data_IF_326103536264
#
_entry.id   IF_326103536264
#
_cell.length_a   1.000
_cell.length_b   1.000
_cell.length_c   1.000
_cell.angle_alpha   90.00
_cell.angle_beta   90.00
_cell.angle_gamma   90.00
#
_symmetry.space_group_name_H-M   'P 1'
#
loop_
_entity.id
_entity.type
_entity.pdbx_description
1 polymer ?
#
# COMPACT_ATOMS: atom_id res chain seq x y z
N UNK A 1 -15.19 -0.77 6.07
CA UNK A 1 -13.61 0.72 6.16
C UNK A 1 -12.42 -0.34 5.73
N UNK A 2 -11.72 0.48 4.65
CA UNK A 2 -10.51 -0.41 4.33
C UNK A 2 -9.40 0.33 4.96
N UNK A 3 -8.44 -0.44 4.84
CA UNK A 3 -7.23 -0.31 5.83
C UNK A 3 -5.82 -0.68 4.51
N UNK A 4 -5.03 1.05 4.19
CA UNK A 4 -3.99 0.51 2.96
C UNK A 4 -2.48 1.24 3.56
N UNK A 5 -1.82 0.36 3.06
CA UNK A 5 -0.46 0.78 3.86
C UNK A 5 1.05 0.24 2.86
N UNK A 6 1.65 1.17 2.98
CA UNK A 6 3.22 0.87 2.20
C UNK A 6 3.91 0.61 3.62
N UNK A 7 4.93 0.06 3.64
CA UNK A 7 5.68 0.18 5.20
C UNK A 7 7.19 0.80 4.46
N UNK A 8 7.41 1.21 3.00
CA UNK A 8 8.35 1.86 2.98
C UNK A 8 7.97 3.60 2.60
N UNK A 9 6.92 4.12 2.42
CA UNK A 9 6.67 5.50 1.75
C UNK A 9 7.09 6.53 3.42
N UNK A 10 6.67 5.68 4.32
CA UNK A 10 6.89 6.91 5.69
C UNK A 10 7.93 6.88 5.87
N UNK A 11 8.62 5.66 6.00
CA UNK A 11 10.78 5.51 6.21
C UNK A 11 11.26 6.36 4.93
N UNK A 12 10.69 6.19 4.00
CA UNK A 12 11.38 7.45 2.78
C UNK A 12 11.33 9.09 3.23
N UNK A 13 10.25 9.21 3.87
CA UNK A 13 9.99 10.87 3.86
C UNK A 13 10.47 10.83 5.33
N UNK A 14 11.29 9.49 6.49
CA UNK A 14 11.96 10.36 7.61
C UNK A 14 13.30 9.99 7.22
N UNK A 15 13.83 9.26 6.07
CA UNK A 15 15.32 9.46 5.54
C UNK A 15 15.43 10.37 4.60
N UNK A 16 14.50 10.87 3.84
CA UNK A 16 14.50 12.39 3.33
C UNK A 16 14.46 13.84 4.61
N UNK A 17 14.12 13.15 5.79
CA UNK A 17 14.32 14.70 6.71
C UNK A 17 16.37 14.94 6.81
N UNK A 18 17.30 13.50 6.38
CA UNK A 18 18.11 13.52 7.18
C UNK A 18 19.45 14.47 6.53
N UNK A 19 19.00 14.34 5.23
CA UNK A 19 19.34 15.36 4.08
C UNK A 19 18.83 16.78 3.73
N UNK A 20 18.11 17.51 4.96
CA UNK A 20 17.33 18.38 5.14
C UNK A 20 18.45 19.67 5.49
N UNK A 21 18.97 20.55 4.42
CA UNK A 21 19.90 21.41 5.39
C UNK A 21 18.69 22.67 6.01
N UNK A 22 19.01 23.70 6.42
CA UNK A 22 18.48 25.17 7.13
C UNK A 22 18.50 26.08 5.99
N UNK A 23 18.04 26.72 6.11
CA UNK A 23 18.14 27.94 4.98
C UNK A 23 19.26 28.71 4.47
N UNK A 24 20.04 29.15 6.06
CA UNK A 24 20.75 29.73 6.25
C UNK A 24 22.22 29.26 6.37
N UNK A 25 21.84 27.71 6.34
CA UNK A 25 23.54 26.85 6.41
C UNK A 25 23.66 26.33 7.27
N UNK A 26 23.35 27.25 8.96
CA UNK A 26 24.04 26.59 9.86
C UNK A 26 24.16 25.33 10.25
N UNK A 27 23.12 24.31 9.95
CA UNK A 27 22.96 23.28 10.56
C UNK A 27 22.01 22.43 9.17
N UNK A 28 22.62 21.06 9.19
CA UNK A 28 21.78 19.94 8.72
C UNK A 28 21.40 18.67 9.65
N UNK A 29 20.11 18.04 9.35
CA UNK A 29 19.03 17.39 10.25
C UNK A 29 20.60 15.80 10.26
N UNK A 30 21.29 15.53 9.76
CA UNK A 30 22.33 14.57 9.66
C UNK A 30 21.36 12.64 9.38
N UNK A 31 22.77 12.01 9.32
CA UNK A 31 21.86 10.58 9.33
C UNK A 31 21.73 10.11 10.27
N UNK A 32 21.36 8.66 10.20
CA UNK A 32 21.38 7.77 11.46
C UNK A 32 20.37 8.25 12.87
N UNK A 33 19.17 9.42 12.16
CA UNK A 33 18.50 9.61 13.21
C UNK A 33 18.01 8.65 13.85
N UNK A 34 17.78 8.47 15.47
CA UNK A 34 16.75 7.60 16.32
C UNK A 34 15.84 8.16 16.45
N UNK A 35 14.77 7.40 16.03
CA UNK A 35 13.53 7.88 16.78
C UNK A 35 12.99 7.35 17.99
N UNK A 36 12.08 8.16 18.43
CA UNK A 36 11.56 7.73 20.01
C UNK A 36 10.69 7.71 20.09
N UNK A 37 9.26 6.55 20.69
CA UNK A 37 8.04 6.60 20.79
C UNK A 37 7.38 7.15 21.58
N UNK A 38 6.59 7.40 21.89
CA UNK A 38 5.59 8.22 22.56
C UNK A 38 3.99 7.26 23.29
N UNK A 39 3.69 6.59 22.16
CA UNK A 39 2.90 5.31 22.30
C UNK A 39 3.10 3.88 21.63
N UNK A 40 2.28 3.24 22.21
CA UNK A 40 3.12 1.36 21.57
C UNK A 40 2.47 1.17 20.03
N UNK A 41 2.19 1.95 19.47
CA UNK A 41 1.63 1.55 18.31
C UNK A 41 3.23 2.32 17.35
N UNK A 42 3.76 3.54 18.15
CA UNK A 42 4.64 3.93 17.74
C UNK A 42 6.25 2.90 17.83
N UNK A 43 5.89 2.61 19.15
CA UNK A 43 6.82 1.19 19.50
C UNK A 43 7.04 0.44 18.40
N UNK A 44 5.79 -0.53 17.71
CA UNK A 44 5.61 -1.41 16.69
C UNK A 44 5.97 -1.07 15.23
N UNK A 45 5.68 0.47 15.14
CA UNK A 45 5.78 1.05 14.10
C UNK A 45 7.51 0.89 13.67
N UNK A 46 8.28 1.55 14.71
CA UNK A 46 9.31 1.15 14.40
C UNK A 46 10.51 0.06 14.22
N UNK A 47 9.65 -0.90 14.92
CA UNK A 47 10.47 -2.08 14.37
C UNK A 47 10.46 -2.42 12.66
N UNK A 48 9.03 -2.30 12.21
CA UNK A 48 9.25 -2.14 10.86
C UNK A 48 10.03 -0.71 10.12
N UNK A 49 10.26 0.39 10.53
CA UNK A 49 11.41 0.90 9.97
C UNK A 49 12.55 1.01 10.42
N UNK A 50 13.06 0.31 11.06
CA UNK A 50 14.27 -0.59 11.01
C UNK A 50 14.42 -1.36 9.87
N UNK A 51 14.03 -2.07 9.24
CA UNK A 51 14.17 -3.10 8.52
C UNK A 51 13.74 -2.18 7.19
N UNK A 52 12.61 -1.26 7.13
CA UNK A 52 12.24 -0.51 6.25
C UNK A 52 13.25 0.19 5.05
N UNK A 53 14.15 1.17 6.73
CA UNK A 53 15.00 2.19 6.21
C UNK A 53 16.46 1.67 5.30
N UNK A 54 16.46 0.49 5.95
CA UNK A 54 17.86 -0.10 5.03
C UNK A 54 17.50 -0.71 3.60
N UNK A 55 16.60 -0.69 3.38
CA UNK A 55 16.00 -1.10 2.02
C UNK A 55 15.26 -0.07 1.10
N UNK A 56 14.66 0.82 1.45
CA UNK A 56 14.32 1.94 0.92
C UNK A 56 14.74 2.57 -0.22
N UNK A 57 15.89 3.03 -0.42
CA UNK A 57 16.65 3.12 -1.25
C UNK A 57 16.86 2.51 -2.45
N UNK A 58 16.85 0.99 -2.50
CA UNK A 58 16.52 0.04 -3.70
C UNK A 58 15.19 -0.08 -4.13
N UNK A 59 14.09 0.73 -3.66
CA UNK A 59 12.48 0.55 -4.14
C UNK A 59 12.84 2.14 -4.88
N UNK A 60 13.05 1.99 -6.63
CA UNK A 60 13.11 3.16 -7.80
C UNK A 60 11.78 3.87 -7.71
N UNK A 61 10.96 3.41 -6.91
CA UNK A 61 9.23 4.14 -7.45
C UNK A 61 8.74 4.79 -6.15
N UNK A 62 9.87 4.95 -5.40
CA UNK A 62 9.83 5.55 -4.05
C UNK A 62 10.52 7.31 -4.21
N UNK A 63 9.75 8.51 -4.30
CA UNK A 63 10.54 9.83 -4.48
C UNK A 63 10.17 10.39 -2.84
N UNK A 64 11.30 11.47 -2.33
CA UNK A 64 11.01 11.77 -1.04
C UNK A 64 11.95 13.06 -1.32
N UNK A 65 10.94 13.85 -0.68
CA UNK A 65 11.83 15.53 -0.30
C UNK A 65 11.19 16.28 1.01
N UNK A 66 12.30 16.88 1.11
CA UNK A 66 12.42 17.57 2.43
C UNK A 66 12.05 19.42 1.92
N UNK A 67 11.42 19.74 2.87
CA UNK A 67 11.60 21.87 2.94
C UNK A 67 10.96 22.47 3.78
N UNK A 68 11.56 23.46 4.02
CA UNK A 68 11.01 24.58 4.68
C UNK A 68 10.32 25.28 4.44
N UNK A 69 9.53 25.02 2.95
CA UNK A 69 8.94 25.81 1.95
C UNK A 69 7.94 24.98 2.28
N UNK A 70 6.39 25.11 2.23
CA UNK A 70 5.20 24.09 2.28
C UNK A 70 4.68 24.27 0.84
N UNK A 71 4.83 24.72 -0.28
CA UNK A 71 4.54 25.09 -1.39
C UNK A 71 5.33 24.58 -2.51
N UNK A 72 6.45 24.27 -1.99
CA UNK A 72 7.51 23.32 -2.52
C UNK A 72 7.25 21.71 -2.67
N UNK A 73 6.13 21.31 -1.63
CA UNK A 73 6.00 20.07 -1.12
C UNK A 73 4.73 19.59 -2.02
N UNK A 74 3.78 20.99 -1.94
CA UNK A 74 2.63 20.98 -2.38
C UNK A 74 2.43 20.89 -4.01
N UNK A 75 3.76 21.70 -4.28
CA UNK A 75 3.51 21.93 -5.85
C UNK A 75 4.14 19.76 -6.32
N UNK A 76 5.40 19.65 -5.51
CA UNK A 76 6.07 17.83 -5.53
C UNK A 76 4.56 16.87 -5.35
N UNK A 77 4.10 17.22 -4.30
CA UNK A 77 2.36 16.25 -4.29
C UNK A 77 1.78 16.62 -5.64
N UNK A 78 1.52 17.92 -5.86
CA UNK A 78 0.61 17.91 -7.27
C UNK A 78 1.33 16.92 -8.65
N UNK A 79 2.51 17.56 -8.96
CA UNK A 79 3.16 16.93 -10.08
C UNK A 79 2.77 15.19 -9.95
N UNK A 80 2.68 15.17 -9.01
CA UNK A 80 2.42 12.71 -8.67
C UNK A 80 0.94 12.73 -8.65
N UNK A 81 0.22 14.03 -9.05
CA UNK A 81 -1.29 13.41 -8.77
C UNK A 81 -2.30 13.88 -7.51
N UNK A 82 -1.13 14.43 -6.69
CA UNK A 82 -1.83 14.41 -5.01
C UNK A 82 -2.53 15.49 -4.64
N UNK A 83 -3.99 15.76 -4.74
CA UNK A 83 -4.78 16.88 -4.17
C UNK A 83 -4.70 16.85 -2.49
N UNK A 84 -3.28 17.23 -1.81
CA UNK A 84 -3.42 17.44 -0.64
C UNK A 84 -2.44 18.09 -0.66
N UNK A 85 -2.90 19.04 0.37
CA UNK A 85 -1.82 20.60 0.47
C UNK A 85 -1.67 20.71 2.17
N UNK A 86 -0.58 20.94 2.47
CA UNK A 86 0.31 21.36 3.79
C UNK A 86 0.06 22.59 3.91
N UNK A 87 -0.37 22.92 4.72
CA UNK A 87 -0.33 24.12 5.72
C UNK A 87 0.99 24.88 5.98
N UNK A 88 1.53 26.44 5.71
CA UNK A 88 2.39 26.83 5.89
C UNK A 88 3.07 26.36 7.16
N UNK A 89 4.29 26.25 7.25
CA UNK A 89 5.17 25.96 8.67
C UNK A 89 5.40 27.05 9.64
N UNK A 90 5.79 27.08 10.40
CA UNK A 90 6.46 28.35 11.39
C UNK A 90 7.98 28.08 10.79
N UNK A 91 8.81 29.51 12.17
CA UNK A 91 10.03 29.61 10.93
C UNK A 91 10.88 28.54 11.17
N UNK A 92 10.67 27.57 12.56
CA UNK A 92 11.73 26.49 12.90
C UNK A 92 10.75 25.15 12.51
N UNK A 93 10.12 25.09 11.86
CA UNK A 93 9.56 24.24 11.21
C UNK A 93 9.51 23.63 9.83
N UNK A 94 9.91 22.18 9.57
CA UNK A 94 10.20 21.82 7.67
C UNK A 94 8.92 20.74 7.95
N UNK A 95 8.68 20.21 6.65
CA UNK A 95 8.46 18.81 6.66
C UNK A 95 8.83 18.13 5.08
N UNK A 96 8.65 16.65 5.43
CA UNK A 96 8.94 15.99 4.42
C UNK A 96 7.61 15.16 3.72
N UNK A 97 7.84 15.23 2.44
CA UNK A 97 7.23 14.05 1.35
C UNK A 97 7.57 13.20 1.19
N UNK A 98 6.74 11.70 0.53
CA UNK A 98 7.26 11.07 0.05
C UNK A 98 6.04 9.74 -0.99
N UNK A 99 6.47 10.17 -2.15
CA UNK A 99 5.03 9.27 -3.22
C UNK A 99 6.01 7.91 -3.21
N UNK A 100 4.96 6.97 -3.63
CA UNK A 100 5.04 5.75 -4.10
C UNK A 100 4.54 5.42 -4.98
N UNK A 101 4.61 4.93 -6.71
CA UNK A 101 3.91 5.08 -7.53
C UNK A 101 3.67 3.57 -8.05
N UNK A 102 3.50 2.45 -7.89
CA UNK A 102 3.59 1.60 -8.71
C UNK A 102 2.54 1.21 -9.55
N UNK A 103 3.48 0.15 -10.96
CA UNK A 103 2.07 0.16 -11.91
C UNK A 103 2.25 -1.66 -12.24
N UNK A 104 1.29 -2.70 -11.86
CA UNK A 104 1.65 -4.12 -12.17
C UNK A 104 0.66 -4.15 -13.21
N UNK A 105 1.05 -4.29 -14.11
CA UNK A 105 0.43 -5.72 -15.09
C UNK A 105 -0.07 -6.58 -14.81
N UNK A 106 -0.78 -7.92 -14.59
CA UNK A 106 -0.92 -8.92 -15.25
C UNK A 106 0.15 -9.80 -15.64
N UNK A 107 0.78 -10.83 -15.62
CA UNK A 107 1.15 -11.99 -16.32
C UNK A 107 0.24 -12.28 -17.53
N UNK A 108 -0.89 -12.46 -17.09
CA UNK A 108 -1.97 -12.32 -18.30
C UNK A 108 -3.19 -12.00 -18.06
N UNK A 109 -3.61 -11.04 -18.44
CA UNK A 109 -5.15 -10.20 -18.44
C UNK A 109 -6.30 -11.29 -17.66
N UNK A 110 -6.86 -10.84 -16.99
CA UNK A 110 -8.35 -11.42 -16.48
C UNK A 110 -9.65 -10.81 -17.47
N UNK A 111 -10.54 -11.44 -17.10
CA UNK A 111 -11.74 -10.91 -18.03
C UNK A 111 -13.19 -10.07 -16.97
N UNK A 112 -13.34 -8.88 -17.14
CA UNK A 112 -14.16 -8.28 -16.61
C UNK A 112 -15.72 -9.25 -16.56
N UNK A 113 -15.83 -9.43 -15.09
CA UNK A 113 -17.69 -10.43 -14.61
C UNK A 113 -18.01 -9.72 -13.21
N UNK A 114 -19.50 -10.05 -13.00
CA UNK A 114 -19.61 -9.61 -12.19
C UNK A 114 -19.75 -10.73 -11.29
N UNK A 115 -19.70 -10.08 -9.61
CA UNK A 115 -19.43 -10.85 -8.75
C UNK A 115 -20.83 -10.80 -7.94
N UNK A 116 -21.22 -11.86 -7.55
CA UNK A 116 -22.69 -11.67 -6.74
C UNK A 116 -21.69 -12.23 -5.19
N UNK A 117 -21.87 -11.22 -4.44
CA UNK A 117 -21.60 -11.42 -2.78
C UNK A 117 -22.32 -12.09 -2.29
N UNK A 118 -22.12 -12.48 -1.10
CA UNK A 118 -22.42 -13.30 0.26
C UNK A 118 -23.40 -12.41 1.23
N UNK A 119 -23.16 -11.04 0.54
CA UNK A 119 -25.02 -10.23 1.33
C UNK A 119 -25.52 -10.28 0.07
N UNK A 120 -25.49 -10.95 -0.96
CA UNK A 120 -26.69 -11.14 -2.01
C UNK A 120 -26.87 -9.81 -3.36
N UNK A 121 -25.83 -8.74 -3.19
CA UNK A 121 -25.51 -7.97 -3.69
C UNK A 121 -24.20 -7.70 -5.14
N UNK A 122 -24.79 -7.12 -6.18
CA UNK A 122 -23.51 -7.57 -6.91
C UNK A 122 -22.33 -6.41 -7.17
N UNK A 123 -21.60 -6.63 -7.78
CA UNK A 123 -20.10 -6.12 -7.68
C UNK A 123 -19.06 -6.09 -9.09
N UNK A 124 -19.00 -5.47 -9.59
CA UNK A 124 -17.49 -5.58 -10.43
C UNK A 124 -16.02 -6.28 -9.99
N UNK A 125 -15.69 -7.04 -10.95
CA UNK A 125 -14.87 -8.26 -10.83
C UNK A 125 -14.21 -8.93 -11.93
N UNK A 126 -13.02 -9.32 -11.44
CA UNK A 126 -12.14 -9.97 -12.51
C UNK A 126 -11.89 -11.20 -12.88
N UNK A 127 -12.42 -11.95 -13.79
CA UNK A 127 -12.36 -13.79 -13.79
C UNK A 127 -10.55 -13.85 -14.07
N UNK A 128 -10.10 -14.47 -13.58
CA UNK A 128 -8.69 -15.35 -14.22
C UNK A 128 -9.41 -16.38 -14.71
N UNK A 129 -9.44 -16.52 -15.98
CA UNK A 129 -9.74 -18.11 -17.18
C UNK A 129 -8.85 -18.91 -16.92
N UNK A 130 -7.25 -18.57 -16.84
CA UNK A 130 -6.56 -19.46 -16.38
C UNK A 130 -6.05 -20.00 -14.78
N UNK A 131 -5.82 -20.95 -14.32
CA UNK A 131 -5.54 -21.58 -13.27
C UNK A 131 -4.66 -20.82 -12.81
N UNK A 132 -5.05 -19.93 -11.40
CA UNK A 132 -3.74 -19.00 -11.01
C UNK A 132 -2.76 -19.85 -9.54
N UNK A 133 -2.11 -20.14 -9.49
CA UNK A 133 -1.07 -20.29 -8.45
C UNK A 133 -1.29 -19.55 -6.88
N UNK A 134 -1.47 -20.92 -5.96
CA UNK A 134 -2.57 -20.57 -4.95
C UNK A 134 -1.63 -21.99 -3.51
N UNK A 135 -1.73 -21.42 -2.51
CA UNK A 135 -1.79 -21.86 -1.09
C UNK A 135 -2.72 -21.91 -0.24
N UNK A 136 -2.28 -23.09 1.01
CA UNK A 136 -2.68 -22.95 1.98
C UNK A 136 -2.04 -22.22 2.88
N UNK A 137 -2.50 -22.18 4.30
CA UNK A 137 -1.79 -21.98 5.82
C UNK A 137 -2.44 -22.81 6.84
N UNK A 138 -1.80 -23.13 7.59
CA UNK A 138 -2.93 -23.94 9.13
C UNK A 138 -3.61 -23.02 9.67
N UNK A 139 -4.47 -22.88 9.80
CA UNK A 139 -5.45 -21.93 10.83
C UNK A 139 -6.24 -20.81 9.79
N UNK A 140 -5.76 -20.90 8.33
CA UNK A 140 -6.59 -20.09 7.68
C UNK A 140 -7.73 -20.74 7.07
N UNK A 141 -9.05 -20.04 6.92
CA UNK A 141 -10.11 -21.16 6.11
C UNK A 141 -9.45 -21.17 4.53
N UNK A 142 -9.17 -19.55 4.08
CA UNK A 142 -9.42 -19.25 2.72
C UNK A 142 -7.73 -19.84 2.10
N UNK A 143 -7.72 -20.04 1.03
CA UNK A 143 -6.48 -19.83 0.26
C UNK A 143 -5.80 -18.76 0.02
N UNK A 144 -4.41 -18.86 -0.14
CA UNK A 144 -4.00 -17.30 -0.84
C UNK A 144 -3.65 -17.52 -2.47
N UNK A 145 -4.40 -17.06 -3.18
CA UNK A 145 -4.27 -16.71 -3.89
C UNK A 145 -2.96 -15.44 -5.00
N UNK A 146 -1.88 -16.37 -5.94
CA UNK A 146 -0.72 -15.29 -6.30
C UNK A 146 -1.29 -15.14 -7.70
N UNK A 147 -1.39 -13.89 -7.83
CA UNK A 147 -1.29 -13.16 -8.83
C UNK A 147 0.08 -12.45 -9.78
N UNK A 148 0.71 -13.52 -10.96
CA UNK A 148 2.26 -13.45 -11.29
C UNK A 148 1.84 -11.99 -12.02
N UNK A 149 2.65 -11.07 -12.25
CA UNK A 149 2.84 -9.78 -12.99
C UNK A 149 3.74 -9.77 -13.79
N UNK A 150 4.09 -8.83 -14.97
CA UNK A 150 4.86 -8.90 -15.86
C UNK A 150 6.16 -8.22 -15.22
N UNK A 151 6.61 -7.92 -13.86
CA UNK A 151 7.53 -8.08 -13.58
C UNK A 151 7.98 -9.21 -12.21
N UNK A 152 8.70 -9.03 -11.93
CA UNK A 152 9.65 -10.14 -10.55
C UNK A 152 8.11 -10.25 -9.37
N UNK A 153 7.36 -8.74 -9.68
CA UNK A 153 6.51 -8.74 -8.03
C UNK A 153 5.44 -9.79 -8.45
N UNK A 154 5.02 -10.11 -7.27
CA UNK A 154 3.41 -11.34 -6.92
C UNK A 154 2.47 -10.23 -6.26
N UNK A 155 1.39 -10.15 -6.37
CA UNK A 155 0.30 -9.92 -6.17
C UNK A 155 -0.40 -10.86 -5.60
N UNK A 156 -0.92 -10.77 -4.17
CA UNK A 156 -1.13 -12.16 -3.28
C UNK A 156 -2.60 -11.41 -2.52
N UNK A 157 -3.55 -12.40 -2.93
CA UNK A 157 -5.47 -11.78 -2.31
C UNK A 157 -5.60 -13.17 -1.16
N UNK A 158 -6.30 -12.88 -0.50
CA UNK A 158 -7.22 -13.78 0.31
C UNK A 158 -8.08 -12.92 1.32
N UNK A 159 -9.26 -14.00 1.40
CA UNK A 159 -10.25 -13.48 2.73
C UNK A 159 -10.21 -13.69 4.04
N UNK A 160 -10.15 -12.61 4.62
CA UNK A 160 -9.78 -12.34 5.83
C UNK A 160 -10.88 -11.62 6.88
N UNK A 161 -11.15 -11.80 8.04
CA UNK A 161 -11.55 -10.74 9.51
C UNK A 161 -10.97 -9.67 8.99
N UNK A 162 -11.86 -8.82 9.84
CA UNK A 162 -11.18 -6.89 9.79
C UNK A 162 -10.21 -7.39 10.50
N UNK A 163 -8.91 -7.09 10.02
CA UNK A 163 -7.80 -6.54 11.06
C UNK A 163 -7.81 -5.32 11.67
N UNK A 164 -7.00 -5.53 13.01
CA UNK A 164 -7.70 -4.61 14.05
C UNK A 164 -6.41 -3.31 13.95
N UNK A 165 -5.36 -2.72 13.44
CA UNK A 165 -4.96 -1.88 13.14
C UNK A 165 -3.89 -2.33 11.40
N UNK A 166 -3.16 -1.33 11.06
CA UNK A 166 -2.08 -1.87 10.07
C UNK A 166 -0.97 -2.29 10.46
N UNK A 167 -0.76 -2.58 11.62
CA UNK A 167 0.49 -3.19 11.99
C UNK A 167 0.32 -4.56 12.16
N UNK A 168 -1.20 -4.94 12.58
CA UNK A 168 -1.83 -6.33 12.77
C UNK A 168 -1.83 -6.94 11.12
N UNK A 169 -2.74 -6.09 10.10
CA UNK A 169 -2.60 -6.41 8.76
C UNK A 169 -1.45 -6.66 8.14
N UNK A 170 -0.09 -6.02 8.25
CA UNK A 170 1.19 -6.53 7.26
C UNK A 170 1.72 -7.78 8.41
N UNK A 171 1.48 -7.73 9.78
CA UNK A 171 1.90 -9.54 10.23
C UNK A 171 0.80 -10.23 10.05
N UNK A 172 -0.33 -10.16 9.77
CA UNK A 172 -0.82 -11.60 9.37
C UNK A 172 -0.28 -11.23 7.36
N UNK A 173 -0.04 -10.36 6.77
CA UNK A 173 0.86 -10.76 5.42
C UNK A 173 1.97 -11.60 5.23
N UNK A 174 2.69 -11.68 6.75
CA UNK A 174 3.83 -11.74 6.72
C UNK A 174 3.78 -13.49 7.10
N UNK A 175 2.89 -13.56 8.19
CA UNK A 175 2.62 -14.88 9.00
C UNK A 175 2.33 -15.71 7.34
N UNK A 176 1.05 -15.45 6.78
CA UNK A 176 0.60 -15.73 5.43
C UNK A 176 1.71 -16.64 4.88
N UNK A 177 2.53 -15.26 4.51
CA UNK A 177 3.79 -16.14 3.57
C UNK A 177 5.03 -17.33 4.19
N UNK A 178 4.98 -16.92 5.63
CA UNK A 178 6.09 -17.58 6.26
C UNK A 178 5.77 -19.13 6.59
N UNK A 179 4.19 -19.11 6.18
CA UNK A 179 3.63 -20.60 6.85
C UNK A 179 2.98 -21.07 5.77
N UNK A 180 3.21 -20.75 4.29
CA UNK A 180 2.52 -21.59 3.22
C UNK A 180 2.92 -22.97 3.10
N UNK A 181 1.53 -23.56 2.63
CA UNK A 181 1.56 -25.45 2.51
C UNK A 181 0.87 -25.18 0.88
N UNK A 182 1.93 -26.61 0.74
CA UNK A 182 1.28 -27.12 -1.02
C UNK A 182 0.03 -26.26 -1.86
N UNK A 183 1.35 -25.97 -3.22
CA UNK A 183 0.56 -25.29 -3.82
C UNK A 183 -0.42 -26.20 -4.59
N UNK A 184 -1.46 -25.22 -4.69
CA UNK A 184 -2.54 -25.35 -5.90
C UNK A 184 -3.02 -24.50 -6.87
N UNK A 185 -3.29 -24.98 -8.33
CA UNK A 185 -4.04 -24.01 -8.98
C UNK A 185 -5.84 -24.06 -8.77
N UNK A 186 -6.02 -22.68 -9.09
CA UNK A 186 -7.79 -22.44 -9.19
C UNK A 186 -7.72 -21.46 -10.23
N UNK A 187 -9.06 -21.84 -11.31
CA UNK A 187 -9.68 -20.24 -11.60
C UNK A 187 -9.94 -18.89 -10.68
N UNK A 188 -9.74 -17.90 -10.58
CA UNK A 188 -10.65 -17.00 -9.36
C UNK A 188 -10.94 -16.03 -9.88
N UNK A 189 -12.37 -15.16 -9.14
CA UNK A 189 -12.74 -14.32 -9.80
C UNK A 189 -12.92 -13.42 -8.23
N UNK A 190 -12.29 -12.28 -8.74
CA UNK A 190 -11.71 -10.89 -7.66
C UNK A 190 -12.51 -10.03 -7.74
N UNK A 191 -12.75 -9.33 -6.38
CA UNK A 191 -13.46 -7.82 -6.48
C UNK A 191 -12.28 -6.87 -7.80
N UNK A 192 -12.97 -5.96 -8.57
CA UNK A 192 -12.22 -4.91 -8.70
C UNK A 192 -11.99 -3.69 -7.46
N UNK A 193 -11.59 -3.29 -8.03
CA UNK A 193 -11.31 -1.89 -6.93
C UNK A 193 -11.06 -0.36 -7.22
N UNK A 194 -11.23 0.32 -6.54
CA UNK A 194 -11.52 2.00 -7.06
C UNK A 194 -11.30 2.71 -5.24
N UNK A 195 -10.09 2.87 -4.94
CA UNK A 195 -9.72 3.57 -3.46
C UNK A 195 -9.19 4.67 -3.15
N UNK A 196 -9.59 6.03 -2.92
CA UNK A 196 -8.78 6.67 -2.24
C UNK A 196 -9.29 7.26 -0.78
N UNK A 197 -7.72 6.75 -0.41
CA UNK A 197 -8.13 6.77 1.49
C UNK A 197 -7.13 7.64 1.66
N UNK A 198 -7.97 9.39 2.10
CA UNK A 198 -6.83 9.76 2.83
C UNK A 198 -7.17 9.91 4.40
N UNK A 199 -5.77 9.80 5.20
CA UNK A 199 -5.87 9.35 6.71
C UNK A 199 -4.84 10.41 7.48
N UNK A 200 -4.95 10.95 8.35
CA UNK A 200 -4.34 12.39 9.12
C UNK A 200 -3.84 11.32 9.93
N UNK A 201 -2.24 10.67 10.44
CA UNK A 201 -1.47 9.81 11.25
C UNK A 201 -1.41 10.37 12.19
N UNK A 202 -2.45 10.86 12.66
CA UNK A 202 -2.63 11.37 14.58
C UNK A 202 -1.54 10.71 15.87
N UNK A 203 -1.48 9.36 15.36
CA UNK A 203 -0.70 8.33 16.02
C UNK A 203 0.91 8.47 16.02
N UNK A 204 1.31 9.02 14.81
CA UNK A 204 2.88 8.95 14.60
C UNK A 204 3.40 10.77 15.43
N UNK A 205 2.17 11.51 15.86
CA UNK A 205 2.57 12.84 16.51
C UNK A 205 3.19 12.92 18.01
N UNK A 206 3.79 13.57 17.54
CA UNK A 206 4.67 14.18 19.35
C UNK A 206 5.77 12.67 19.12
N UNK A 207 6.36 11.57 18.40
CA UNK A 207 7.51 10.70 18.11
C UNK A 207 8.50 12.04 17.62
N UNK A 208 9.76 11.67 18.38
CA UNK A 208 10.71 12.70 18.40
C UNK A 208 11.98 12.00 18.67
N UNK A 209 13.58 12.83 18.04
CA UNK A 209 14.74 12.04 17.86
C UNK A 209 15.22 12.76 18.92
N UNK A 210 16.55 12.01 19.48
CA UNK A 210 17.93 12.73 20.11
C UNK A 210 18.47 13.36 18.72
N UNK A 211 19.34 14.54 19.07
CA UNK A 211 20.16 15.21 18.13
C UNK A 211 21.73 14.78 18.40
N UNK A 212 21.60 13.96 17.10
CA UNK A 212 23.20 13.67 16.96
C UNK A 212 24.10 14.92 16.51
N UNK A 213 23.61 15.27 15.48
CA UNK A 213 23.73 16.61 15.18
C UNK A 213 22.87 17.43 14.21
N UNK A 214 22.50 18.69 14.09
CA UNK A 214 21.43 19.63 13.93
C UNK A 214 20.57 19.50 15.10
N UNK A 215 18.93 20.26 15.59
CA UNK A 215 18.39 20.26 16.32
C UNK A 215 17.37 19.25 16.34
N UNK A 216 16.84 18.64 17.59
CA UNK A 216 15.82 17.62 18.07
C UNK A 216 15.03 18.14 16.82
N UNK A 217 14.37 17.14 16.65
CA UNK A 217 12.99 16.93 15.87
C UNK A 217 11.74 16.34 16.77
N UNK A 218 10.67 16.31 16.16
CA UNK A 218 9.32 16.10 16.70
C UNK A 218 8.57 16.31 15.71
N UNK A 219 7.72 14.91 15.43
CA UNK A 219 6.26 14.77 14.18
C UNK A 219 5.46 15.88 15.22
N UNK A 220 5.26 17.49 14.52
CA UNK A 220 4.07 18.07 14.78
C UNK A 220 2.78 17.47 13.91
N UNK A 221 2.74 17.00 12.77
CA UNK A 221 1.85 17.01 11.93
C UNK A 221 2.25 15.70 10.90
N UNK A 222 1.04 14.59 10.30
CA UNK A 222 1.26 13.59 9.24
C UNK A 222 0.39 13.14 8.86
N UNK A 223 0.65 12.84 7.53
CA UNK A 223 -0.57 12.42 6.40
C UNK A 223 -0.35 11.47 5.38
N UNK A 224 -1.33 10.79 5.22
CA UNK A 224 -1.10 9.76 4.15
C UNK A 224 -2.57 9.87 3.08
N UNK A 225 -2.26 10.58 2.06
CA UNK A 225 -2.68 9.66 1.09
C UNK A 225 -2.71 8.56 0.14
N UNK A 226 -3.61 7.60 -0.01
CA UNK A 226 -3.45 6.17 -0.44
C UNK A 226 -4.41 5.79 -1.32
N UNK A 227 -4.22 6.03 -3.29
CA UNK A 227 -5.04 5.04 -4.20
C UNK A 227 -4.66 3.95 -4.24
N UNK A 228 -5.70 3.17 -4.64
CA UNK A 228 -5.80 1.94 -5.20
C UNK A 228 -6.64 1.66 -5.90
N UNK A 229 -5.93 1.29 -7.75
CA UNK A 229 -7.31 1.06 -8.51
C UNK A 229 -6.85 -0.75 -9.29
N UNK A 230 -7.87 -1.62 -9.29
CA UNK A 230 -7.84 -2.76 -9.44
C UNK A 230 -8.57 -3.31 -10.86
N UNK A 231 -8.14 -4.01 -11.80
CA UNK A 231 -9.08 -4.26 -13.23
C UNK A 231 -8.52 -5.64 -13.56
N UNK A 232 -9.16 -5.71 -14.92
CA UNK A 232 -8.68 -7.21 -15.44
C UNK A 232 -7.03 -6.95 -16.10
N UNK A 233 -6.24 -5.74 -16.38
CA UNK A 233 -5.38 -5.65 -16.62
C UNK A 233 -3.95 -5.60 -15.97
N UNK A 234 -4.28 -5.31 -14.78
CA UNK A 234 -3.68 -4.58 -13.97
C UNK A 234 -4.02 -4.53 -12.30
N UNK A 235 -3.31 -4.35 -11.22
CA UNK A 235 -3.36 -3.38 -10.12
C UNK A 235 -2.37 -2.13 -10.83
N UNK A 236 -2.69 -0.84 -10.32
CA UNK A 236 -2.21 0.57 -11.10
C UNK A 236 -2.61 1.26 -9.56
N UNK A 237 -1.68 2.68 -9.60
CA UNK A 237 -1.98 3.73 -8.99
C UNK A 237 -2.41 4.65 -9.90
N UNK A 238 -3.43 4.86 -9.96
CA UNK A 238 -4.16 5.52 -11.26
C UNK A 238 -4.45 5.84 -12.37
N UNK A 239 -5.35 6.17 -12.92
CA UNK A 239 -6.42 6.14 -14.38
C UNK A 239 -6.13 6.76 -16.13
N UNK A 240 -6.54 6.53 -17.13
CA UNK A 240 -7.89 6.04 -17.58
C UNK A 240 -8.35 5.66 -19.08
N UNK A 241 -9.20 4.44 -19.90
CA UNK A 241 -9.70 4.40 -19.67
C UNK A 241 -10.38 3.64 -21.04
N UNK A 242 -11.17 2.40 -21.81
CA UNK A 242 -12.98 2.46 -21.10
C UNK A 242 -13.40 0.93 -22.25
N UNK A 243 -14.68 0.83 -22.85
CA UNK A 243 -15.64 -0.06 -23.86
C UNK A 243 -15.48 -1.15 -23.25
N UNK A 244 -16.88 -1.98 -23.70
CA UNK A 244 -16.68 -3.07 -23.34
C UNK A 244 -18.49 -4.00 -23.60
N UNK A 245 -18.54 -5.16 -23.74
CA UNK A 245 -19.90 -5.85 -24.12
C UNK A 245 -20.55 -6.89 -23.66
N UNK A 246 -21.73 -7.14 -23.07
CA UNK A 246 -22.38 -8.62 -23.08
C UNK A 246 -21.86 -9.35 -22.15
N UNK A 247 -22.73 -10.21 -21.63
CA UNK A 247 -23.29 -11.97 -20.90
C UNK A 247 -22.89 -12.98 -21.93
N UNK A 248 -22.81 -13.91 -21.36
CA UNK A 248 -23.23 -14.74 -21.76
C UNK A 248 -22.63 -16.44 -20.23
N UNK A 249 -23.46 -16.95 -20.00
CA UNK A 249 -23.28 -18.09 -19.06
C UNK A 249 -23.23 -19.41 -19.78
N UNK A 250 -21.54 -19.59 -18.53
CA UNK A 250 -21.07 -20.54 -19.09
C UNK A 250 -20.64 -21.15 -17.77
N UNK A 251 -20.75 -23.04 -17.91
CA UNK A 251 -20.51 -23.24 -16.77
C UNK A 251 -19.22 -24.03 -15.64
N UNK A 252 -19.01 -23.60 -14.56
CA UNK A 252 -18.08 -23.13 -13.64
C UNK A 252 -17.21 -24.63 -13.23
N UNK A 253 -15.68 -24.59 -13.46
CA UNK A 253 -15.04 -25.19 -12.68
C UNK A 253 -14.95 -25.30 -11.22
N UNK A 254 -14.29 -25.51 -10.64
CA UNK A 254 -14.53 -25.37 -8.81
C UNK A 254 -13.28 -24.24 -8.79
N UNK A 255 -14.39 -22.92 -9.39
CA UNK A 255 -13.69 -21.58 -8.87
C UNK A 255 -13.35 -20.97 -7.30
N UNK A 256 -12.75 -20.60 -7.43
CA UNK A 256 -12.49 -19.35 -6.22
C UNK A 256 -12.72 -18.18 -6.08
N UNK A 257 -13.78 -17.60 -5.38
CA UNK A 257 -14.72 -16.11 -5.76
C UNK A 257 -14.36 -15.59 -3.95
N UNK A 258 -13.61 -14.33 -4.43
CA UNK A 258 -13.47 -13.79 -3.57
C UNK A 258 -14.81 -12.65 -3.18
N UNK A 259 -16.05 -13.02 -2.27
CA UNK A 259 -17.24 -12.25 -1.98
C UNK A 259 -17.18 -11.84 -0.81
N UNK A 260 -16.63 -11.38 -0.03
CA UNK A 260 -16.45 -10.91 1.16
C UNK A 260 -15.10 -10.00 1.29
N UNK A 261 -14.52 -9.11 2.43
CA UNK A 261 -13.55 -8.76 2.51
C UNK A 261 -12.41 -9.00 2.65
N UNK A 262 -10.97 -8.56 1.86
CA UNK A 262 -9.80 -9.52 1.61
C UNK A 262 -8.85 -8.66 1.69
N UNK A 263 -7.87 -9.25 2.18
CA UNK A 263 -6.72 -8.93 1.94
C UNK A 263 -5.46 -9.22 0.64
N UNK A 264 -5.52 -7.69 0.46
CA UNK A 264 -4.14 -7.77 -0.92
C UNK A 264 -3.05 -6.99 -0.26
N UNK A 265 -1.61 -8.12 -0.56
CA UNK A 265 -0.46 -7.73 -0.92
C UNK A 265 0.78 -8.23 -1.77
N UNK A 266 1.45 -6.88 -1.85
CA UNK A 266 2.43 -6.80 -2.72
C UNK A 266 3.81 -7.63 -2.45
N UNK A 267 4.41 -8.54 -2.88
CA UNK A 267 5.76 -8.84 -2.52
C UNK A 267 6.55 -8.90 -3.86
N UNK A 268 7.40 -8.33 -3.16
CA UNK A 268 9.00 -8.20 -4.44
C UNK A 268 10.45 -9.05 -3.76
N UNK A 269 10.61 -9.59 -4.81
CA UNK A 269 11.72 -10.62 -4.33
C UNK A 269 12.66 -10.03 -3.96
N UNK A 270 13.35 -9.64 -2.88
CA UNK A 270 14.89 -9.33 -2.45
C UNK A 270 14.58 -8.15 -1.30
N UNK A 271 13.18 -8.12 -1.28
CA UNK A 271 12.54 -7.03 0.11
C UNK A 271 12.21 -7.81 1.31
N UNK A 272 12.44 -7.39 2.61
CA UNK A 272 11.83 -8.23 4.12
C UNK A 272 10.24 -7.85 4.21
N UNK A 273 9.79 -6.90 3.39
CA UNK A 273 8.34 -6.40 3.46
C UNK A 273 7.77 -6.17 2.37
N UNK A 274 6.27 -6.55 2.43
CA UNK A 274 5.26 -6.39 1.24
C UNK A 274 5.62 -4.57 0.84
N UNK A 275 6.10 -4.66 -0.61
CA UNK A 275 5.94 -3.11 -1.03
C UNK A 275 4.55 -2.08 -0.45
N UNK A 276 3.10 -3.31 -0.51
CA UNK A 276 1.95 -2.80 -0.08
C UNK A 276 1.47 -3.68 0.33
N UNK A 277 0.34 -3.48 1.42
CA UNK A 277 -1.02 -4.50 2.36
C UNK A 277 -1.80 -3.30 2.09
N UNK A 278 -3.16 -4.48 1.97
CA UNK A 278 -4.05 -3.26 2.22
C UNK A 278 -5.92 -4.57 2.14
N UNK A 279 -6.39 -4.29 3.26
CA UNK A 279 -7.67 -4.91 3.41
C UNK A 279 -8.68 -3.98 3.02
N UNK A 280 -9.27 -4.82 1.81
CA UNK A 280 -10.42 -4.01 1.06
C UNK A 280 -11.52 -4.33 1.56
N UNK A 281 -12.86 -3.20 1.36
CA UNK A 281 -14.06 -3.44 2.03
C UNK A 281 -14.84 -3.38 0.74
N UNK A 282 -16.32 -3.84 0.69
CA UNK A 282 -17.12 -3.58 -0.42
C UNK A 282 -17.60 -2.23 -0.59
N UNK A 283 -16.97 -1.21 0.08
CA UNK A 283 -17.59 0.44 -0.28
C UNK A 283 -16.48 0.82 -1.48
N UNK A 284 -15.14 -0.14 -1.94
CA UNK A 284 -14.23 0.19 -2.59
C UNK A 284 -13.93 -0.60 -4.01
N UNK A 285 -15.35 -1.17 -3.77
CA UNK A 285 -15.59 -2.45 -4.89
C UNK A 285 -16.46 -1.63 -6.17
N UNK A 286 -15.46 -1.13 -6.72
CA UNK A 286 -16.06 -0.56 -8.27
C UNK A 286 -14.69 -0.40 -9.19
N UNK A 287 -15.52 -0.46 -10.72
CA UNK A 287 -14.88 -0.73 -11.99
C UNK A 287 -13.94 0.30 -12.07
N UNK A 288 -12.34 0.52 -11.64
CA UNK A 288 -11.84 1.95 -11.54
C UNK A 288 -11.60 2.63 -12.97
N UNK A 289 -12.39 1.70 -14.19
CA UNK A 289 -11.96 2.33 -16.02
C UNK A 289 -10.25 1.01 -15.89
N UNK A 290 -10.05 1.42 -17.25
CA UNK A 290 -8.88 1.00 -17.85
C UNK A 290 -7.74 2.07 -17.76
N UNK A 291 -6.08 1.83 -18.17
CA UNK A 291 -5.25 2.79 -17.25
C UNK A 291 -5.07 3.43 -18.40
#
# INVERSE_FOLDING_TARGET
MSLVTSPYTIPAAFVATEHVVHPNGLWVVGPERRWNPVNEQQRRYLEIFEIARKEVSAIPEIEAKGSFVAEVLNEFLRVHGFAMELEPFAPDEFAVAAVFQVVLAWFKAGKAQTIVRSDGKTSPGVLMEHDMPSFTVPGHENPVISLPTKTADTVYLTMIEKPADECAMMATARQLMATRQQARTTQVLFPMVDLDLKVALQWLKGMWTLPQSGPQLKVTQAFRQTKVKMNEEGVRIEEAAAVGIAFAAVFLPNRHVIDRPFLMWVDRPGLSLPLFVGYMTEKDWKNPGKS
#
